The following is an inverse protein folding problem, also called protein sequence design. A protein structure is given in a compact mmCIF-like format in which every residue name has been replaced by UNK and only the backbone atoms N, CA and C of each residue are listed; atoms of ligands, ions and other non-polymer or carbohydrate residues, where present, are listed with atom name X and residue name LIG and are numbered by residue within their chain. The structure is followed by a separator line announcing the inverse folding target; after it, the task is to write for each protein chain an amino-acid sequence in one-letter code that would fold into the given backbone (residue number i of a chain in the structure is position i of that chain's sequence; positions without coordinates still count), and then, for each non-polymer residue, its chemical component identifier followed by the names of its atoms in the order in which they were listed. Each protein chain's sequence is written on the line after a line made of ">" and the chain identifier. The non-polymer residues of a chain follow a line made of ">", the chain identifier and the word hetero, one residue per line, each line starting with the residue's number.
data_IF_673733388417
#
_entry.id   IF_673733388417
#
_cell.length_a   1.000
_cell.length_b   1.000
_cell.length_c   1.000
_cell.angle_alpha   90.00
_cell.angle_beta   90.00
_cell.angle_gamma   90.00
#
_symmetry.space_group_name_H-M   'P 1'
#
loop_
_entity.id
_entity.type
_entity.pdbx_description
1 polymer ?
#
# COMPACT_ATOMS: atom_id res chain seq x y z
N UNK A 1 33.92 21.57 -6.00
CA UNK A 1 33.02 22.96 -5.83
C UNK A 1 31.65 22.59 -5.24
N UNK A 2 31.00 23.17 -4.70
CA UNK A 2 29.54 22.76 -4.41
C UNK A 2 28.91 23.87 -4.87
N UNK A 3 27.92 23.52 -6.06
CA UNK A 3 27.39 24.95 -6.90
C UNK A 3 26.27 25.32 -6.04
N UNK A 4 26.46 26.68 -6.56
CA UNK A 4 25.97 28.02 -5.32
C UNK A 4 24.36 28.02 -5.56
N UNK A 5 23.41 28.41 -4.92
CA UNK A 5 21.95 28.42 -4.75
C UNK A 5 21.82 29.32 -5.98
N UNK A 6 22.34 30.29 -6.12
CA UNK A 6 21.97 30.97 -7.30
C UNK A 6 22.14 30.34 -8.77
N UNK A 7 23.21 29.56 -9.03
CA UNK A 7 24.11 28.83 -9.84
C UNK A 7 22.48 27.72 -10.44
N UNK A 8 22.37 26.94 -9.23
CA UNK A 8 20.96 26.28 -9.33
C UNK A 8 19.75 26.84 -9.77
N UNK A 9 19.42 28.09 -9.20
CA UNK A 9 18.17 28.57 -9.76
C UNK A 9 18.17 28.85 -10.74
N UNK A 10 19.22 29.37 -11.55
CA UNK A 10 19.54 29.71 -12.69
C UNK A 10 19.15 28.66 -13.99
N UNK A 11 20.38 27.50 -13.58
CA UNK A 11 19.74 26.53 -14.02
C UNK A 11 18.10 26.02 -14.33
N UNK A 12 17.51 25.78 -13.27
CA UNK A 12 16.27 25.49 -13.26
C UNK A 12 15.41 27.00 -13.82
N UNK A 13 15.47 27.94 -14.07
CA UNK A 13 14.79 28.87 -14.32
C UNK A 13 15.11 28.85 -16.17
N UNK A 14 16.20 28.47 -16.62
CA UNK A 14 16.62 27.83 -18.25
C UNK A 14 16.13 26.83 -18.62
N UNK A 15 16.10 25.89 -17.37
CA UNK A 15 15.32 24.67 -17.61
C UNK A 15 13.71 24.62 -17.98
N UNK A 16 13.36 25.92 -17.02
CA UNK A 16 11.92 25.82 -17.39
C UNK A 16 11.47 27.02 -18.21
N UNK A 17 12.10 27.70 -19.06
CA UNK A 17 12.27 28.22 -19.99
C UNK A 17 12.32 27.45 -21.44
N UNK A 18 12.57 26.45 -21.36
CA UNK A 18 12.95 25.25 -22.40
C UNK A 18 11.58 24.12 -22.44
N UNK A 19 10.66 24.02 -21.10
CA UNK A 19 9.25 23.51 -21.15
C UNK A 19 8.41 24.09 -22.21
N UNK A 20 7.46 23.20 -22.91
CA UNK A 20 6.34 23.91 -23.34
C UNK A 20 5.99 24.96 -22.55
N UNK A 21 5.35 25.97 -23.21
CA UNK A 21 4.67 26.65 -22.90
C UNK A 21 3.46 26.53 -22.26
N UNK A 22 2.83 25.32 -22.19
CA UNK A 22 1.91 25.14 -21.48
C UNK A 22 1.59 24.83 -20.08
N UNK A 23 3.26 24.58 -19.94
CA UNK A 23 3.88 23.79 -18.50
C UNK A 23 4.64 24.91 -17.55
N UNK A 24 5.20 25.93 -18.12
CA UNK A 24 5.51 27.32 -17.63
C UNK A 24 5.30 27.64 -16.60
N UNK A 25 3.76 28.07 -16.53
CA UNK A 25 2.77 28.65 -15.39
C UNK A 25 2.90 27.60 -14.69
N UNK A 26 2.51 26.46 -14.77
CA UNK A 26 1.96 25.76 -13.54
C UNK A 26 2.77 24.82 -13.34
N UNK A 27 3.99 24.60 -13.24
CA UNK A 27 5.30 23.79 -12.53
C UNK A 27 5.95 24.47 -11.80
N UNK A 28 5.91 24.45 -10.53
CA UNK A 28 7.13 24.80 -9.44
C UNK A 28 8.45 24.20 -9.76
N UNK A 29 9.13 25.47 -9.54
CA UNK A 29 10.86 25.43 -9.80
C UNK A 29 11.30 23.96 -8.83
N UNK A 30 10.98 23.31 -7.53
CA UNK A 30 11.12 22.25 -7.59
C UNK A 30 10.32 21.33 -8.50
N UNK A 31 9.96 20.84 -9.48
CA UNK A 31 9.49 19.80 -10.15
C UNK A 31 10.14 20.27 -11.61
N UNK A 32 10.39 21.34 -11.81
CA UNK A 32 11.64 21.70 -13.21
C UNK A 32 11.99 20.32 -13.59
N UNK A 33 13.46 20.41 -12.69
CA UNK A 33 14.28 18.98 -13.23
C UNK A 33 13.72 17.63 -13.48
N UNK A 34 12.44 16.96 -12.87
CA UNK A 34 11.92 15.60 -12.82
C UNK A 34 11.02 15.98 -14.48
N UNK A 35 10.15 17.19 -14.93
CA UNK A 35 9.35 17.29 -15.75
C UNK A 35 10.51 16.95 -16.88
N UNK A 36 11.61 18.22 -17.22
CA UNK A 36 12.39 18.08 -18.26
C UNK A 36 13.61 17.31 -18.26
N UNK A 37 13.47 15.60 -17.19
CA UNK A 37 14.00 14.63 -17.47
C UNK A 37 12.73 13.73 -17.96
N UNK A 38 11.62 14.26 -18.25
CA UNK A 38 11.15 13.16 -19.58
C UNK A 38 11.49 13.53 -20.59
N UNK A 39 10.83 12.34 -21.93
CA UNK A 39 10.89 12.95 -23.20
C UNK A 39 9.88 13.92 -23.49
N UNK A 40 10.13 14.26 -24.60
CA UNK A 40 9.69 15.55 -25.00
C UNK A 40 7.94 15.22 -25.52
N UNK A 41 7.74 13.96 -25.99
CA UNK A 41 6.31 13.31 -26.24
C UNK A 41 5.21 13.76 -24.63
N UNK A 42 6.02 12.96 -23.63
CA UNK A 42 5.86 12.70 -22.46
C UNK A 42 5.53 14.12 -21.64
N UNK A 43 6.56 15.57 -21.91
CA UNK A 43 6.25 16.65 -21.85
C UNK A 43 4.87 17.41 -22.56
N UNK A 44 4.87 16.98 -23.61
CA UNK A 44 3.52 17.43 -24.53
C UNK A 44 2.44 16.86 -24.16
N UNK A 45 2.30 15.42 -23.58
CA UNK A 45 1.38 15.00 -23.13
C UNK A 45 1.08 15.30 -21.53
N UNK A 46 1.68 15.95 -21.28
CA UNK A 46 1.82 16.49 -19.47
C UNK A 46 1.33 17.79 -19.65
N UNK A 47 1.64 18.52 -21.11
CA UNK A 47 0.98 19.93 -21.29
C UNK A 47 -0.46 19.82 -21.51
N UNK A 48 -1.24 19.21 -22.03
CA UNK A 48 -2.25 19.07 -22.25
C UNK A 48 -3.33 18.41 -21.32
N UNK A 49 -2.76 17.52 -20.46
CA UNK A 49 -3.44 17.13 -18.88
C UNK A 49 -3.37 18.51 -18.15
N UNK A 50 -2.48 18.94 -18.10
CA UNK A 50 -2.61 20.31 -17.05
C UNK A 50 -3.43 21.76 -17.72
N UNK A 51 -3.43 21.31 -19.06
CA UNK A 51 -4.21 22.55 -19.62
C UNK A 51 -5.76 22.22 -19.94
N UNK A 52 -6.19 20.67 -19.32
CA UNK A 52 -7.31 18.99 -19.16
C UNK A 52 -7.93 19.74 -18.07
N UNK A 53 -7.14 20.11 -17.04
CA UNK A 53 -7.32 20.59 -15.37
C UNK A 53 -6.43 19.99 -14.22
N UNK A 54 -5.41 18.90 -15.05
CA UNK A 54 -4.67 18.13 -13.94
C UNK A 54 -4.57 19.06 -12.74
N UNK A 55 -4.68 18.55 -11.74
CA UNK A 55 -4.35 19.18 -10.47
C UNK A 55 -3.18 18.80 -9.52
N UNK A 56 -2.42 17.22 -10.42
CA UNK A 56 -1.41 17.13 -9.18
C UNK A 56 -0.01 16.52 -10.22
N UNK A 57 0.59 17.21 -10.83
CA UNK A 57 1.76 17.24 -11.22
C UNK A 57 2.96 15.90 -10.95
N UNK A 58 3.25 16.12 -9.89
CA UNK A 58 4.31 15.40 -9.48
C UNK A 58 4.08 13.94 -9.97
N UNK A 59 3.08 13.61 -9.82
CA UNK A 59 2.20 12.09 -9.36
C UNK A 59 2.16 11.42 -11.28
N UNK A 60 1.77 12.96 -12.11
CA UNK A 60 1.70 12.63 -13.33
C UNK A 60 2.72 12.50 -14.33
N UNK A 61 3.93 13.18 -13.61
CA UNK A 61 5.56 12.96 -13.87
C UNK A 61 5.59 11.09 -13.38
N UNK A 62 5.22 10.86 -12.30
CA UNK A 62 6.04 9.50 -11.93
C UNK A 62 5.09 8.53 -13.04
N UNK A 63 4.14 8.92 -13.06
CA UNK A 63 3.51 8.00 -14.36
C UNK A 63 3.93 7.78 -15.75
N UNK A 64 4.54 9.43 -16.31
CA UNK A 64 5.35 9.18 -17.43
C UNK A 64 6.52 8.93 -17.36
N UNK A 65 7.19 8.55 -16.36
CA UNK A 65 8.54 7.89 -16.47
C UNK A 65 8.41 6.72 -16.36
N UNK A 66 7.20 5.85 -16.06
CA UNK A 66 7.03 4.93 -16.00
C UNK A 66 5.96 4.21 -17.41
N UNK A 67 5.57 5.39 -18.08
CA UNK A 67 5.51 4.88 -19.42
C UNK A 67 4.92 6.15 -20.20
N UNK A 68 5.67 6.50 -21.05
CA UNK A 68 5.88 7.51 -21.58
C UNK A 68 4.64 7.75 -22.78
N UNK A 69 3.95 7.07 -22.53
CA UNK A 69 2.62 6.89 -23.89
C UNK A 69 1.15 7.18 -22.77
N UNK A 70 1.54 6.95 -22.14
CA UNK A 70 0.35 7.64 -20.70
C UNK A 70 -0.97 8.05 -21.60
N UNK A 71 -2.06 8.23 -22.05
CA UNK A 71 -2.60 8.48 -22.61
C UNK A 71 -3.13 10.10 -21.53
N UNK A 72 -3.77 11.37 -22.00
CA UNK A 72 -4.17 12.64 -21.31
C UNK A 72 -5.44 12.33 -20.55
N UNK A 73 -6.58 11.20 -20.75
CA UNK A 73 -7.56 10.88 -19.94
C UNK A 73 -7.00 10.19 -18.63
N UNK A 74 -5.98 9.21 -18.84
CA UNK A 74 -5.85 8.27 -17.77
C UNK A 74 -4.46 9.30 -17.02
N UNK A 75 -3.87 10.47 -17.44
CA UNK A 75 -3.27 11.55 -16.22
C UNK A 75 -4.82 12.19 -15.61
N UNK A 76 -5.97 12.73 -15.91
CA UNK A 76 -6.52 13.54 -15.24
C UNK A 76 -7.40 12.63 -14.54
N UNK A 77 -7.74 11.48 -14.94
CA UNK A 77 -8.37 10.64 -14.87
C UNK A 77 -7.88 9.07 -13.98
N UNK A 78 -6.85 9.21 -13.47
CA UNK A 78 -5.63 7.58 -13.37
C UNK A 78 -7.08 6.65 -12.96
N UNK A 79 -6.86 6.23 -13.70
CA UNK A 79 -7.27 4.62 -13.32
C UNK A 79 -6.51 4.25 -12.21
N UNK A 80 -8.20 4.34 -10.65
CA UNK A 80 -7.90 4.29 -9.48
C UNK A 80 -6.65 3.16 -9.34
N UNK A 81 -5.55 3.77 -9.21
CA UNK A 81 -4.33 2.91 -9.09
C UNK A 81 -5.18 1.11 -9.06
N UNK A 82 -5.00 0.12 -9.65
CA UNK A 82 -5.60 -0.84 -9.57
C UNK A 82 -6.36 -1.45 -8.18
N UNK A 83 -7.27 -0.51 -7.99
CA UNK A 83 -7.77 -1.17 -6.43
C UNK A 83 -8.85 -2.23 -7.07
N UNK A 84 -8.12 -3.50 -6.79
CA UNK A 84 -9.15 -4.72 -7.37
C UNK A 84 -7.89 -4.97 -8.74
N UNK A 85 -6.70 -5.73 -8.11
CA UNK A 85 -5.82 -7.05 -8.54
C UNK A 85 -7.34 -7.71 -8.02
N UNK A 86 -8.56 -7.75 -8.41
CA UNK A 86 -9.04 -9.41 -7.60
C UNK A 86 -7.52 -10.27 -7.65
N UNK A 87 -7.36 -10.36 -5.96
CA UNK A 87 -5.94 -10.86 -5.03
C UNK A 87 -5.96 -12.01 -6.28
N UNK A 88 -4.70 -11.96 -6.97
CA UNK A 88 -4.25 -12.71 -7.99
C UNK A 88 -4.34 -14.52 -7.31
N UNK A 89 -4.89 -15.47 -8.27
CA UNK A 89 -5.51 -16.37 -7.88
C UNK A 89 -4.39 -17.11 -6.78
N UNK A 90 -3.02 -16.85 -7.07
CA UNK A 90 -2.04 -17.08 -5.72
C UNK A 90 -1.74 -16.31 -4.65
N UNK A 91 -2.45 -14.80 -4.80
CA UNK A 91 -2.73 -14.32 -3.53
C UNK A 91 -3.86 -15.05 -2.43
N UNK A 92 -4.99 -15.52 -3.45
CA UNK A 92 -5.85 -15.63 -2.74
C UNK A 92 -5.55 -17.74 -2.26
N UNK A 93 -4.53 -18.46 -3.07
CA UNK A 93 -4.49 -19.71 -2.58
C UNK A 93 -3.10 -19.69 -1.50
N UNK A 94 -2.50 -18.44 -1.26
CA UNK A 94 -1.50 -17.92 -0.40
C UNK A 94 -1.94 -17.70 1.09
N UNK A 95 -2.96 -16.81 1.07
CA UNK A 95 -4.16 -16.49 2.00
C UNK A 95 -4.34 -17.88 2.69
N UNK A 96 -5.15 -18.83 1.52
CA UNK A 96 -5.97 -20.22 2.27
C UNK A 96 -4.90 -21.11 2.69
N UNK A 97 -4.12 -20.93 2.49
CA UNK A 97 -2.85 -21.90 2.44
C UNK A 97 -2.50 -21.35 4.00
N UNK A 98 -2.39 -20.36 4.46
CA UNK A 98 -1.99 -19.99 5.73
C UNK A 98 -2.80 -20.08 6.17
N UNK A 99 -4.20 -19.68 6.19
CA UNK A 99 -5.36 -19.78 7.21
C UNK A 99 -5.13 -21.49 7.35
N UNK A 100 -5.68 -22.11 6.87
CA UNK A 100 -5.71 -23.78 6.85
C UNK A 100 -4.43 -23.85 7.65
N UNK A 101 -3.11 -23.60 7.33
CA UNK A 101 -2.22 -23.64 8.61
C UNK A 101 -2.20 -23.60 10.16
N UNK A 102 -2.80 -22.08 10.01
CA UNK A 102 -3.69 -21.36 11.77
C UNK A 102 -4.38 -22.49 12.12
N UNK A 103 -5.35 -22.64 11.53
CA UNK A 103 -5.90 -23.68 11.69
C UNK A 103 -5.82 -25.45 12.30
N UNK A 104 -5.17 -25.44 11.78
CA UNK A 104 -4.64 -26.92 12.18
C UNK A 104 -3.48 -26.60 13.60
N UNK A 105 -2.55 -25.69 13.54
CA UNK A 105 -2.05 -25.07 14.73
C UNK A 105 -2.96 -25.49 15.97
N UNK A 106 -3.96 -24.60 15.73
CA UNK A 106 -5.45 -24.43 16.58
C UNK A 106 -5.89 -26.03 17.57
N UNK A 107 -5.74 -26.57 15.97
CA UNK A 107 -6.87 -28.24 16.06
C UNK A 107 -5.56 -28.97 15.68
N UNK A 108 -5.00 -29.45 15.89
CA UNK A 108 -3.98 -30.54 15.27
C UNK A 108 -4.27 -31.97 14.78
N UNK A 109 -5.40 -32.19 14.91
CA UNK A 109 -5.95 -33.58 14.80
C UNK A 109 -7.03 -33.39 13.62
N UNK A 110 -6.93 -31.88 13.00
CA UNK A 110 -7.88 -31.92 12.33
C UNK A 110 -7.35 -32.10 10.74
N UNK A 111 -7.39 -32.68 9.58
CA UNK A 111 -7.23 -33.02 8.45
C UNK A 111 -6.98 -32.29 7.53
N UNK A 112 -6.40 -32.06 6.86
CA UNK A 112 -5.65 -30.62 5.83
C UNK A 112 -6.82 -30.41 5.33
N UNK A 113 -7.73 -31.13 4.28
CA UNK A 113 -8.62 -31.13 3.72
C UNK A 113 -9.83 -30.42 4.13
N UNK A 114 -9.91 -30.32 5.51
CA UNK A 114 -11.30 -29.80 6.53
C UNK A 114 -10.71 -28.54 6.72
N UNK A 115 -8.91 -28.38 7.77
CA UNK A 115 -8.58 -26.89 7.50
C UNK A 115 -8.88 -26.32 6.39
N UNK A 116 -8.84 -26.30 4.81
CA UNK A 116 -9.21 -25.47 3.60
C UNK A 116 -10.25 -25.59 3.20
N UNK A 117 -11.41 -26.32 3.79
CA UNK A 117 -12.92 -26.13 3.68
C UNK A 117 -12.95 -25.64 4.38
N UNK A 118 -12.67 -25.39 5.60
CA UNK A 118 -12.97 -24.13 6.91
C UNK A 118 -12.19 -22.85 6.05
N UNK A 119 -11.26 -22.70 5.87
CA UNK A 119 -10.38 -21.70 5.58
C UNK A 119 -11.38 -20.92 4.70
N UNK A 120 -11.91 -21.51 4.03
CA UNK A 120 -13.02 -20.83 2.62
C UNK A 120 -14.45 -21.02 2.67
N UNK A 121 -14.82 -21.50 4.32
CA UNK A 121 -15.92 -21.08 4.36
C UNK A 121 -16.46 -19.21 5.07
N UNK A 122 -17.88 -19.31 5.16
CA UNK A 122 -18.56 -17.76 5.39
C UNK A 122 -18.11 -17.39 6.32
N UNK A 123 -17.79 -18.23 7.49
CA UNK A 123 -17.38 -17.87 9.12
C UNK A 123 -15.91 -17.81 8.80
N UNK A 124 -15.28 -18.16 8.45
CA UNK A 124 -13.64 -17.01 7.94
C UNK A 124 -13.48 -16.31 7.20
N UNK A 125 -14.65 -15.51 6.76
CA UNK A 125 -14.85 -13.98 6.07
C UNK A 125 -13.51 -13.46 6.59
N UNK A 126 -13.91 -12.86 7.93
CA UNK A 126 -13.19 -11.26 8.84
C UNK A 126 -11.70 -12.29 8.85
N UNK A 127 -10.98 -13.29 9.46
CA UNK A 127 -10.38 -13.92 8.96
C UNK A 127 -9.11 -13.37 7.77
N UNK A 128 -10.19 -14.02 6.60
CA UNK A 128 -9.28 -14.06 5.33
C UNK A 128 -9.18 -12.60 4.71
N UNK A 129 -10.28 -11.37 4.99
CA UNK A 129 -10.00 -10.03 5.01
C UNK A 129 -8.74 -9.43 5.65
N UNK A 130 -9.13 -9.69 6.83
CA UNK A 130 -7.62 -9.70 8.00
C UNK A 130 -6.31 -10.45 7.35
N UNK A 131 -6.32 -11.01 7.19
CA UNK A 131 -4.90 -11.88 6.50
C UNK A 131 -4.80 -10.63 5.21
N UNK A 132 -5.41 -10.49 4.29
CA UNK A 132 -5.51 -9.98 2.42
C UNK A 132 -4.91 -8.42 2.85
N UNK A 133 -5.93 -7.81 4.16
CA UNK A 133 -5.37 -6.25 4.66
C UNK A 133 -3.81 -6.33 4.79
N UNK A 134 -2.95 -7.66 6.05
CA UNK A 134 -1.67 -7.56 6.30
C UNK A 134 -0.70 -8.20 5.10
N UNK A 135 -1.07 -8.82 3.97
CA UNK A 135 0.04 -9.37 3.03
C UNK A 135 0.17 -7.85 2.43
N UNK A 136 -1.37 -7.07 2.00
CA UNK A 136 -0.76 -5.99 1.43
C UNK A 136 -0.07 -5.07 2.60
N UNK A 137 -0.70 -4.62 3.59
CA UNK A 137 0.50 -3.63 4.34
C UNK A 137 2.21 -4.00 4.14
N UNK A 138 2.17 -5.50 4.44
CA UNK A 138 3.90 -5.77 3.79
C UNK A 138 4.40 -5.47 2.28
N UNK A 139 3.24 -5.74 1.69
CA UNK A 139 3.60 -5.57 0.07
C UNK A 139 3.72 -3.79 -0.36
N UNK A 140 3.45 -3.02 0.89
CA UNK A 140 3.36 -1.66 0.88
C UNK A 140 4.64 -0.62 0.94
N UNK A 141 5.50 -0.22 -0.46
CA UNK A 141 6.68 0.45 -0.52
C UNK A 141 6.78 1.57 0.98
N UNK A 142 5.61 1.96 0.88
CA UNK A 142 5.27 2.76 2.84
C UNK A 142 5.74 2.23 4.10
N UNK A 143 5.55 0.66 4.10
CA UNK A 143 5.81 0.62 5.46
C UNK A 143 6.98 0.32 6.23
N UNK A 144 8.26 0.83 5.58
CA UNK A 144 9.60 1.25 5.92
C UNK A 144 9.97 2.85 6.05
N UNK A 145 8.95 3.50 6.06
CA UNK A 145 8.72 4.97 6.64
C UNK A 145 8.19 4.72 8.47
N UNK A 146 9.17 5.28 8.79
CA UNK A 146 9.17 5.72 10.35
C UNK A 146 7.66 5.71 11.10
N UNK A 147 7.35 6.87 10.57
CA UNK A 147 6.03 7.57 11.15
C UNK A 147 5.09 6.14 10.52
N UNK A 148 5.16 5.48 9.28
CA UNK A 148 4.17 4.73 8.89
C UNK A 148 3.85 3.72 9.59
N UNK A 149 5.32 3.31 9.91
CA UNK A 149 5.72 1.67 11.15
C UNK A 149 4.94 2.18 12.29
N UNK A 150 5.57 3.14 13.04
CA UNK A 150 5.11 3.75 14.31
C UNK A 150 3.28 3.61 14.40
N UNK A 151 2.73 4.19 13.38
CA UNK A 151 1.73 3.99 13.28
C UNK A 151 0.90 2.68 13.27
N UNK A 152 0.75 1.94 12.63
CA UNK A 152 1.11 0.87 12.02
C UNK A 152 1.39 -0.08 13.52
N UNK A 153 2.51 0.11 13.62
CA UNK A 153 2.69 -0.68 15.27
C UNK A 153 1.73 -0.54 16.42
N UNK A 154 1.22 1.01 16.72
CA UNK A 154 0.43 1.31 17.41
C UNK A 154 -1.08 0.77 17.13
N UNK A 155 -1.54 0.75 15.75
CA UNK A 155 -2.77 -0.39 15.65
C UNK A 155 -2.79 -1.28 16.04
N UNK A 156 -1.69 -2.04 15.28
CA UNK A 156 -1.38 -3.73 15.68
C UNK A 156 -1.65 -4.07 17.07
N UNK A 157 -0.93 -3.51 18.25
CA UNK A 157 -1.03 -2.96 19.36
C UNK A 157 -2.49 -3.25 20.36
N UNK A 158 -2.88 -2.02 19.82
CA UNK A 158 -4.38 -1.91 19.92
C UNK A 158 -5.22 -3.01 19.24
N UNK A 159 -4.90 -3.50 18.28
CA UNK A 159 -5.79 -4.55 17.93
C UNK A 159 -5.89 -5.53 18.49
N UNK A 160 -4.53 -6.26 19.22
CA UNK A 160 -4.38 -7.59 19.73
C UNK A 160 -4.49 -7.20 21.54
N UNK A 161 -4.45 -5.84 21.86
CA UNK A 161 -5.36 -5.92 22.85
C UNK A 161 -6.51 -5.83 23.33
N UNK A 162 -7.61 -5.71 22.17
CA UNK A 162 -9.18 -6.11 22.40
C UNK A 162 -9.61 -6.77 21.76
N UNK A 163 -8.77 -8.01 21.24
CA UNK A 163 -8.61 -9.47 21.14
C UNK A 163 -8.74 -9.84 22.16
N UNK A 164 -7.45 -9.71 23.37
CA UNK A 164 -7.10 -10.44 24.62
C UNK A 164 -8.07 -9.93 25.50
N UNK A 165 -8.53 -8.79 25.56
CA UNK A 165 -9.93 -8.26 25.71
C UNK A 165 -10.97 -9.23 25.81
N UNK A 166 -11.33 -9.34 24.75
CA UNK A 166 -12.54 -9.90 24.37
C UNK A 166 -12.47 -11.72 24.59
N UNK A 167 -11.29 -12.44 24.17
CA UNK A 167 -10.62 -13.56 25.19
C UNK A 167 -10.88 -13.75 26.49
N UNK A 168 -10.89 -13.00 27.23
CA UNK A 168 -11.04 -12.97 28.58
C UNK A 168 -12.09 -12.97 29.02
N UNK A 169 -13.11 -12.39 28.14
CA UNK A 169 -14.28 -11.96 28.89
C UNK A 169 -15.23 -12.78 28.47
N UNK A 170 -14.93 -13.72 27.28
CA UNK A 170 -15.75 -14.82 26.58
C UNK A 170 -14.94 -16.35 27.11
N UNK A 171 -16.00 -16.83 28.19
CA UNK A 171 -15.22 -18.41 28.71
C UNK A 171 -14.96 -19.43 27.24
N UNK A 172 -15.48 -19.26 26.82
CA UNK A 172 -16.15 -20.26 25.30
C UNK A 172 -14.04 -20.22 24.85
N UNK A 173 -14.25 -18.82 24.28
CA UNK A 173 -13.34 -18.44 23.58
C UNK A 173 -11.70 -18.66 24.75
N UNK A 174 -11.82 -18.27 25.56
CA UNK A 174 -10.77 -18.60 26.93
C UNK A 174 -10.48 -20.51 27.18
N UNK A 175 -11.13 -20.80 27.06
CA UNK A 175 -11.26 -22.51 26.71
C UNK A 175 -10.80 -23.38 25.48
N UNK A 176 -11.25 -22.31 24.41
CA UNK A 176 -10.59 -22.88 23.02
C UNK A 176 -9.66 -22.43 22.93
N UNK A 177 -8.38 -21.39 23.31
CA UNK A 177 -7.52 -21.06 23.85
C UNK A 177 -6.43 -21.85 24.34
N UNK A 178 -6.91 -22.26 25.53
CA UNK A 178 -6.31 -23.12 26.41
C UNK A 178 -6.53 -24.10 25.77
N UNK A 179 -6.73 -24.88 24.95
CA UNK A 179 -6.96 -26.15 24.64
C UNK A 179 -6.49 -26.20 23.38
N UNK A 180 -6.29 -24.67 22.78
CA UNK A 180 -5.45 -24.79 21.58
C UNK A 180 -4.00 -25.08 21.51
N UNK A 181 -3.29 -25.23 20.16
CA UNK A 181 -1.88 -24.91 19.82
C UNK A 181 -1.49 -23.80 19.96
N UNK A 182 -2.17 -22.72 19.38
CA UNK A 182 -1.62 -21.71 19.89
C UNK A 182 -0.93 -20.85 21.26
N UNK A 183 0.17 -20.68 21.40
CA UNK A 183 0.40 -19.84 22.52
C UNK A 183 0.12 -18.45 22.54
N UNK A 184 -1.15 -18.42 23.55
CA UNK A 184 -1.63 -17.35 23.97
C UNK A 184 -1.45 -16.85 25.27
N UNK A 185 -1.16 -15.91 25.80
CA UNK A 185 -0.98 -15.29 27.07
C UNK A 185 -0.91 -13.77 26.93
N UNK A 186 -2.51 -13.72 27.87
CA UNK A 186 -2.39 -11.56 27.84
C UNK A 186 -0.59 -11.25 28.15
N UNK A 187 -0.43 -10.18 27.58
CA UNK A 187 0.67 -9.27 27.36
C UNK A 187 1.16 -8.99 28.20
N UNK A 188 2.38 -9.36 28.82
CA UNK A 188 2.78 -8.77 30.60
C UNK A 188 3.41 -7.07 30.11
N UNK A 189 3.21 -6.09 29.01
CA UNK A 189 3.65 -5.33 28.24
C UNK A 189 3.24 -4.29 29.49
N UNK A 190 2.15 -4.33 30.02
CA UNK A 190 1.37 -3.78 30.88
C UNK A 190 1.79 -2.99 32.14
N UNK A 191 3.00 -3.52 32.53
CA UNK A 191 3.81 -2.83 33.85
C UNK A 191 4.85 -1.42 33.46
#
# INVERSE_FOLDING_TARGET
>A
MSETYQSKRERWQRMLEALPVGLQKHISLRNVEAVAGLPLEAQERLAEAVQAGLKRIPRAVEQLRVDPNTSVVDLLNPPSLPVTESPSTDIQQHIQNELAGLIQQCFPDMPRVSAEALANSDVMEAARDTAQAHLLLFKSNHLRTDFVMMVVYGLMRQTLEHLEEMIEDTPALRQAFDQGGLPWKPNDWRR
#
